data_IF_943875842965
#
_entry.id   IF_943875842965
#
_cell.length_a   1.000
_cell.length_b   1.000
_cell.length_c   1.000
_cell.angle_alpha   90.00
_cell.angle_beta   90.00
_cell.angle_gamma   90.00
#
_symmetry.space_group_name_H-M   'P 1'
#
loop_
_entity.id
_entity.type
_entity.pdbx_description
1 polymer ?
#
# COMPACT_ATOMS: atom_id res chain seq x y z
N UNK A 1 17.64 -36.08 -4.34
CA UNK A 1 17.14 -35.24 -5.70
C UNK A 1 18.10 -34.12 -5.86
N UNK A 2 18.19 -33.75 -7.14
CA UNK A 2 19.51 -32.83 -7.27
C UNK A 2 19.26 -31.61 -6.89
N UNK A 3 19.16 -30.83 -5.99
CA UNK A 3 19.06 -29.53 -5.46
C UNK A 3 19.59 -28.01 -6.74
N UNK A 4 18.84 -28.26 -7.62
CA UNK A 4 18.91 -27.27 -8.65
C UNK A 4 18.29 -25.64 -8.76
N UNK A 5 18.51 -25.25 -9.67
CA UNK A 5 18.39 -23.30 -9.79
C UNK A 5 16.83 -23.55 -9.21
N UNK A 6 15.72 -24.46 -10.60
CA UNK A 6 14.32 -23.82 -10.16
C UNK A 6 13.93 -24.72 -8.42
N UNK A 7 14.48 -25.21 -8.07
CA UNK A 7 14.03 -25.26 -6.79
C UNK A 7 14.68 -24.63 -5.67
N UNK A 8 15.55 -23.94 -5.82
CA UNK A 8 16.16 -23.13 -4.86
C UNK A 8 15.06 -21.90 -5.05
N UNK A 9 15.34 -21.11 -6.40
CA UNK A 9 13.66 -20.02 -7.01
C UNK A 9 12.98 -20.31 -6.27
N UNK A 10 12.32 -21.83 -6.19
CA UNK A 10 10.63 -21.77 -5.86
C UNK A 10 10.93 -21.61 -4.34
N UNK A 11 11.75 -22.01 -3.52
CA UNK A 11 12.06 -22.12 -2.16
C UNK A 11 12.31 -20.53 -1.87
N UNK A 12 12.81 -19.97 -2.14
CA UNK A 12 13.13 -18.00 -2.17
C UNK A 12 11.79 -17.36 -2.49
N UNK A 13 11.45 -17.57 -3.77
CA UNK A 13 10.12 -16.94 -3.44
C UNK A 13 8.68 -17.23 -2.88
N UNK A 14 8.64 -18.63 -2.43
CA UNK A 14 7.73 -19.04 -1.29
C UNK A 14 8.13 -18.45 0.05
N UNK A 15 9.43 -18.53 0.55
CA UNK A 15 9.86 -17.98 1.94
C UNK A 15 9.78 -16.20 2.00
N UNK A 16 10.15 -15.54 0.65
CA UNK A 16 9.57 -14.02 0.54
C UNK A 16 8.39 -13.94 1.01
N UNK A 17 7.05 -14.50 0.49
CA UNK A 17 5.63 -14.07 0.86
C UNK A 17 5.76 -14.27 2.37
N UNK A 18 6.17 -14.90 3.39
CA UNK A 18 5.94 -14.63 4.36
C UNK A 18 6.09 -13.50 5.31
N UNK A 19 6.98 -12.85 5.27
CA UNK A 19 7.88 -11.34 5.63
C UNK A 19 7.13 -10.22 4.98
N UNK A 20 6.64 -10.60 3.57
CA UNK A 20 5.77 -9.42 2.61
C UNK A 20 4.40 -9.53 3.38
N UNK A 21 3.68 -10.61 3.30
CA UNK A 21 2.52 -10.88 3.79
C UNK A 21 2.43 -10.30 5.47
N UNK A 22 2.94 -10.40 6.44
CA UNK A 22 2.98 -9.98 7.51
C UNK A 22 3.37 -8.75 7.72
N UNK A 23 4.26 -7.79 6.72
CA UNK A 23 4.61 -6.42 7.44
C UNK A 23 3.12 -5.66 6.42
N UNK A 24 2.38 -6.11 5.70
CA UNK A 24 1.34 -5.64 5.09
C UNK A 24 0.17 -5.71 6.41
N UNK A 25 0.15 -6.94 6.61
CA UNK A 25 -1.12 -7.18 7.79
C UNK A 25 -0.61 -6.06 8.55
N UNK A 26 0.85 -6.15 9.26
CA UNK A 26 0.76 -5.21 10.45
C UNK A 26 1.14 -3.66 9.70
N UNK A 27 0.60 -3.23 8.40
CA UNK A 27 0.77 -2.39 8.17
C UNK A 27 -0.38 -1.94 8.23
N UNK A 28 -1.96 -2.59 7.63
CA UNK A 28 -3.27 -2.41 7.89
C UNK A 28 -3.74 -2.41 8.89
N UNK A 29 -3.02 -2.80 10.07
CA UNK A 29 -3.65 -2.59 11.75
C UNK A 29 -2.93 -1.38 12.38
N UNK A 30 -1.78 -0.83 12.03
CA UNK A 30 -1.65 0.32 12.46
C UNK A 30 -2.58 1.37 11.71
N UNK A 31 -3.02 1.53 10.65
CA UNK A 31 -3.74 2.55 9.84
C UNK A 31 -4.82 2.37 10.23
N UNK A 32 -5.89 0.94 10.06
CA UNK A 32 -7.20 0.64 10.55
C UNK A 32 -7.21 0.99 12.01
N UNK A 33 -6.46 -0.11 12.75
CA UNK A 33 -6.93 0.11 13.80
C UNK A 33 -6.52 1.24 15.46
N UNK A 34 -4.73 1.02 15.61
CA UNK A 34 -3.82 2.20 15.56
C UNK A 34 -4.31 3.38 15.08
N UNK A 35 -4.97 3.75 14.13
CA UNK A 35 -4.93 5.05 13.02
C UNK A 35 -3.82 6.16 13.54
N UNK A 36 -2.88 4.81 12.99
CA UNK A 36 -1.55 5.91 12.23
C UNK A 36 -1.24 6.18 11.02
N UNK A 37 -0.99 7.41 10.89
CA UNK A 37 -1.45 7.52 9.19
C UNK A 37 -0.36 8.03 9.05
N UNK A 38 1.04 7.83 9.58
CA UNK A 38 2.67 8.01 9.35
C UNK A 38 2.58 7.53 8.25
N UNK A 39 2.21 6.06 7.91
CA UNK A 39 2.26 5.26 6.64
C UNK A 39 1.14 5.00 5.55
N UNK A 40 0.21 6.36 5.50
CA UNK A 40 -0.75 6.18 4.51
C UNK A 40 -0.10 6.93 3.25
N UNK A 41 0.14 6.52 1.79
CA UNK A 41 -0.11 7.02 0.42
C UNK A 41 1.53 7.59 0.73
N UNK A 42 2.42 6.93 0.94
CA UNK A 42 3.86 7.66 0.89
C UNK A 42 4.67 7.75 -0.14
N UNK A 43 5.14 8.91 -0.15
CA UNK A 43 6.00 9.31 -1.34
C UNK A 43 7.51 9.73 -0.83
N UNK A 44 8.45 9.28 -1.25
CA UNK A 44 9.83 9.57 -1.07
C UNK A 44 9.86 9.32 0.83
N UNK A 45 8.69 8.20 1.28
CA UNK A 45 9.17 7.95 3.13
C UNK A 45 8.56 9.30 3.72
N UNK A 46 7.65 10.27 2.77
CA UNK A 46 6.68 10.91 3.55
C UNK A 46 5.09 10.98 3.08
N UNK A 47 4.62 11.06 4.13
CA UNK A 47 3.03 10.58 4.31
C UNK A 47 2.41 12.41 3.71
N UNK A 48 1.29 12.17 3.27
CA UNK A 48 1.09 13.89 2.39
C UNK A 48 0.14 14.58 3.90
N UNK A 49 0.05 15.86 3.33
CA UNK A 49 -0.97 16.48 4.65
C UNK A 49 -2.28 16.52 4.94
N UNK A 50 -3.06 15.39 4.05
CA UNK A 50 -4.28 15.00 4.49
C UNK A 50 -4.51 13.49 3.81
N UNK A 51 -3.15 12.75 5.04
CA UNK A 51 -3.29 11.41 5.18
C UNK A 51 -4.80 10.67 5.16
N UNK A 52 -5.21 11.10 6.50
CA UNK A 52 -6.29 10.54 7.55
C UNK A 52 -7.52 10.43 5.74
N UNK A 53 -7.65 10.98 5.18
CA UNK A 53 -8.83 10.58 4.18
C UNK A 53 -8.28 9.50 2.85
N UNK A 54 -6.66 9.33 2.61
CA UNK A 54 -6.51 7.94 2.24
C UNK A 54 -6.58 6.71 3.07
N UNK A 55 -6.30 6.68 4.40
CA UNK A 55 -5.91 5.87 5.18
C UNK A 55 -7.12 5.07 5.19
N UNK A 56 -8.56 4.95 5.19
CA UNK A 56 -9.34 3.31 4.78
C UNK A 56 -8.54 2.99 2.88
N UNK A 57 -8.09 3.60 2.57
CA UNK A 57 -7.85 3.00 0.80
C UNK A 57 -6.62 1.84 1.15
N UNK A 58 -5.66 2.78 1.88
CA UNK A 58 -4.49 2.14 1.68
C UNK A 58 -4.29 0.93 3.10
N UNK A 59 -5.45 1.12 4.15
CA UNK A 59 -5.61 0.27 4.94
C UNK A 59 -5.94 -0.99 3.88
N UNK A 60 -7.26 -0.30 4.00
CA UNK A 60 -7.66 -2.01 2.92
C UNK A 60 -7.01 -2.83 2.11
N UNK A 61 -6.37 -1.71 1.15
CA UNK A 61 -5.45 -2.72 0.27
C UNK A 61 -4.12 -3.35 1.14
N UNK A 62 -3.65 -2.65 2.22
CA UNK A 62 -2.41 -3.58 2.34
C UNK A 62 -3.08 -4.95 3.28
N UNK A 63 -4.60 -4.81 3.89
CA UNK A 63 -5.78 -5.67 4.94
C UNK A 63 -5.58 -7.34 2.95
N UNK A 64 -6.02 -6.70 2.57
CA UNK A 64 -6.64 -7.30 1.06
C UNK A 64 -5.19 -7.77 0.26
N UNK A 65 -4.35 -7.29 0.05
CA UNK A 65 -3.08 -7.95 -0.55
C UNK A 65 -2.32 -8.98 0.63
N UNK A 66 -2.32 -8.75 1.63
CA UNK A 66 -1.50 -9.02 2.67
C UNK A 66 -1.96 -10.55 3.08
N UNK A 67 -3.84 -10.28 2.80
CA UNK A 67 -4.55 -11.58 3.26
C UNK A 67 -4.80 -12.78 2.20
N UNK A 68 -4.49 -12.42 0.90
CA UNK A 68 -4.38 -13.21 -0.06
C UNK A 68 -3.42 -13.94 -0.31
N UNK A 69 -1.39 -12.91 0.38
CA UNK A 69 -0.97 -13.40 0.51
C UNK A 69 -0.46 -14.26 1.16
N UNK A 70 -1.16 -14.17 2.21
CA UNK A 70 -1.61 -15.02 3.85
C UNK A 70 -2.09 -16.47 3.25
N UNK A 71 -3.26 -16.56 2.56
CA UNK A 71 -3.81 -17.66 2.17
C UNK A 71 -3.06 -18.70 1.10
N UNK A 72 -2.45 -17.54 0.46
CA UNK A 72 -1.46 -18.46 -0.39
C UNK A 72 -0.29 -18.98 0.08
N UNK A 73 0.43 -18.90 1.39
CA UNK A 73 1.34 -19.01 2.09
C UNK A 73 0.50 -20.40 3.05
N UNK A 74 -0.45 -20.34 3.25
CA UNK A 74 -1.34 -21.62 4.06
C UNK A 74 -1.68 -22.43 2.94
N UNK A 75 -2.25 -22.32 1.98
CA UNK A 75 -2.74 -23.72 1.04
C UNK A 75 -1.44 -24.20 -0.02
N UNK A 76 -0.31 -23.72 -0.15
CA UNK A 76 0.65 -24.12 -0.44
C UNK A 76 1.32 -25.23 0.74
N UNK A 77 1.27 -25.20 1.75
CA UNK A 77 1.66 -25.62 2.87
C UNK A 77 0.47 -26.74 3.66
N UNK A 78 -0.43 -26.80 3.37
CA UNK A 78 -1.55 -27.78 3.38
C UNK A 78 -2.20 -28.56 2.43
N UNK A 79 -2.66 -28.01 1.25
CA UNK A 79 -2.98 -28.96 0.35
C UNK A 79 -1.45 -28.69 -0.99
N UNK A 80 -0.37 -28.36 -0.80
CA UNK A 80 0.64 -28.51 -1.92
C UNK A 80 0.63 -27.63 -3.38
N UNK A 81 -0.37 -26.39 -2.77
CA UNK A 81 -0.71 -25.55 -4.00
C UNK A 81 0.41 -25.52 -5.09
N UNK A 82 0.05 -25.88 -6.83
CA UNK A 82 1.01 -25.79 -7.70
C UNK A 82 1.53 -24.55 -8.25
N UNK A 83 3.00 -24.95 -8.32
CA UNK A 83 3.73 -23.75 -8.93
C UNK A 83 3.00 -22.59 -9.65
N UNK A 84 2.59 -23.24 -10.77
CA UNK A 84 2.02 -21.93 -11.87
C UNK A 84 0.41 -20.73 -10.73
N UNK A 85 0.26 -21.79 -10.17
CA UNK A 85 -0.96 -21.48 -9.57
C UNK A 85 -0.80 -20.25 -8.30
N UNK A 86 -0.27 -20.75 -7.45
CA UNK A 86 0.50 -19.80 -6.26
C UNK A 86 1.25 -18.99 -6.63
N UNK A 87 2.01 -18.97 -8.00
CA UNK A 87 3.08 -18.27 -8.47
C UNK A 87 2.26 -17.02 -8.97
N UNK A 88 1.51 -17.48 -9.90
CA UNK A 88 0.05 -16.26 -10.29
C UNK A 88 -0.75 -15.64 -9.40
N UNK A 89 -1.03 -16.10 -8.83
CA UNK A 89 -1.70 -15.27 -7.19
C UNK A 89 -0.87 -14.42 -6.71
N UNK A 90 0.08 -15.09 -6.30
CA UNK A 90 1.12 -14.23 -5.16
C UNK A 90 1.70 -13.22 -6.36
N UNK A 91 1.86 -13.22 -7.47
CA UNK A 91 2.58 -12.49 -8.56
C UNK A 91 1.90 -11.52 -9.03
N UNK A 92 0.75 -11.49 -9.37
CA UNK A 92 -0.36 -10.66 -9.81
C UNK A 92 -1.07 -9.84 -8.82
N UNK A 93 -1.12 -10.50 -6.95
CA UNK A 93 -1.37 -9.63 -5.96
C UNK A 93 0.13 -8.39 -5.66
N UNK A 94 0.99 -9.00 -6.29
CA UNK A 94 1.98 -7.78 -5.48
C UNK A 94 2.09 -6.66 -6.31
N UNK A 95 1.73 -7.20 -7.89
CA UNK A 95 1.88 -6.28 -8.62
C UNK A 95 0.50 -5.43 -8.50
N UNK A 96 -0.46 -5.56 -8.55
CA UNK A 96 -2.11 -5.56 -8.14
C UNK A 96 -1.42 -3.85 -7.54
N UNK A 97 -0.60 -4.81 -6.06
CA UNK A 97 -0.84 -3.49 -4.82
C UNK A 97 0.35 -2.38 -5.06
N UNK A 98 1.30 -2.90 -5.71
CA UNK A 98 2.44 -1.95 -5.81
C UNK A 98 1.80 -0.88 -6.99
N UNK A 99 1.08 -1.35 -7.62
CA UNK A 99 0.17 -0.19 -9.06
C UNK A 99 -0.79 0.44 -8.42
N UNK A 100 -1.57 0.36 -7.15
CA UNK A 100 -2.16 0.80 -6.12
C UNK A 100 -1.58 1.83 -5.42
N UNK A 101 -1.07 1.43 -4.49
CA UNK A 101 0.05 2.37 -4.06
C UNK A 101 0.63 3.77 -4.75
N UNK A 102 0.98 3.21 -6.03
CA UNK A 102 1.41 4.52 -6.87
C UNK A 102 0.69 5.46 -7.42
N UNK A 103 -0.60 4.64 -7.26
CA UNK A 103 -2.17 5.34 -7.81
C UNK A 103 -2.19 6.07 -6.81
N UNK A 104 -2.47 5.89 -5.43
CA UNK A 104 -3.08 6.36 -4.33
C UNK A 104 -1.69 7.40 -3.85
N UNK A 105 -0.75 7.12 -3.55
CA UNK A 105 0.02 8.23 -3.65
C UNK A 105 0.49 9.33 -4.44
N UNK A 106 0.43 9.20 -5.60
CA UNK A 106 0.43 10.57 -6.93
C UNK A 106 -1.39 11.32 -6.51
N UNK A 107 -2.19 10.17 -6.66
CA UNK A 107 -3.64 11.40 -5.91
C UNK A 107 -3.51 12.02 -5.28
N UNK A 108 -2.85 11.30 -4.19
CA UNK A 108 -2.73 12.18 -3.05
C UNK A 108 -2.10 13.35 -2.20
N UNK A 109 -0.85 12.95 -2.75
CA UNK A 109 0.02 14.06 -2.87
C UNK A 109 -0.75 14.99 -3.94
N UNK A 110 -1.06 14.99 -4.87
CA UNK A 110 -1.44 15.92 -6.37
C UNK A 110 -2.62 16.58 -5.84
N UNK A 111 -3.50 15.99 -4.80
CA UNK A 111 -4.84 17.01 -4.49
C UNK A 111 -3.99 17.63 -3.19
N UNK A 112 -3.24 17.35 -2.56
CA UNK A 112 -2.83 18.15 -0.76
C UNK A 112 -2.22 19.51 -2.22
N UNK A 113 -1.40 19.33 -3.13
CA UNK A 113 -0.83 20.67 -3.99
C UNK A 113 -2.01 21.07 -4.38
N UNK A 114 -2.88 20.70 -4.79
CA UNK A 114 -4.14 21.79 -5.14
C UNK A 114 -4.90 22.16 -4.15
N UNK A 115 -5.09 21.44 -3.06
CA UNK A 115 -5.93 22.49 -1.71
C UNK A 115 -4.83 23.34 -0.92
N UNK A 116 -3.66 23.15 -1.33
CA UNK A 116 -2.77 24.59 -0.72
C UNK A 116 -2.61 25.43 -1.52
N UNK A 117 -2.58 25.06 -2.84
CA UNK A 117 -3.06 26.76 -3.74
C UNK A 117 -4.22 27.39 -3.84
N UNK A 118 -5.69 26.60 -3.54
CA UNK A 118 -6.61 27.17 -3.13
C UNK A 118 -6.90 27.55 -2.00
N UNK A 119 -6.32 27.07 -0.61
CA UNK A 119 -6.08 27.86 0.42
C UNK A 119 -5.29 29.66 0.45
N UNK A 120 -3.70 29.39 -0.42
CA UNK A 120 -3.65 30.29 -0.48
C UNK A 120 -4.55 31.70 -1.09
N UNK A 121 -4.82 31.07 -2.36
CA UNK A 121 -5.97 32.09 -2.80
C UNK A 121 -6.77 32.45 -2.25
N UNK A 122 -7.35 31.46 -1.70
CA UNK A 122 -8.38 32.51 -0.68
C UNK A 122 -8.27 33.01 0.14
N UNK A 123 -6.96 33.36 1.13
CA UNK A 123 -6.25 33.52 2.11
C UNK A 123 -5.98 35.44 1.30
N UNK A 124 -5.35 35.16 0.25
CA UNK A 124 -4.88 36.78 -0.38
C UNK A 124 -6.25 37.60 -1.31
N UNK A 125 -7.81 36.55 -1.16
CA UNK A 125 -8.92 37.52 -1.57
C UNK A 125 -9.45 38.19 -0.08
N UNK A 126 -9.00 36.98 0.44
CA UNK A 126 -9.98 37.59 2.37
C UNK A 126 -8.50 38.68 2.48
N UNK A 127 -7.87 38.66 2.51
CA UNK A 127 -6.68 40.25 2.81
C UNK A 127 -7.17 41.56 1.32
N UNK A 128 -7.57 41.15 0.47
CA UNK A 128 -7.61 41.84 -0.74
C UNK A 128 -9.33 42.47 -0.34
N UNK A 129 -10.38 41.89 0.13
CA UNK A 129 -11.43 42.22 0.54
C UNK A 129 -11.74 43.23 1.73
N UNK A 130 -10.38 42.87 2.89
CA UNK A 130 -10.05 43.82 3.84
C UNK A 130 -9.59 45.28 4.09
N UNK A 131 -8.92 45.30 2.78
CA UNK A 131 -7.67 46.94 2.53
C UNK A 131 -9.09 47.84 1.87
N UNK A 132 -10.07 47.79 1.32
CA UNK A 132 -11.48 48.64 0.92
C UNK A 132 -11.42 49.29 1.96
N UNK A 133 -11.43 50.82 2.60
CA UNK A 133 -12.14 51.63 3.48
C UNK A 133 -13.45 51.82 3.03
#
# INVERSE_FOLDING_TARGET
MAFDISTALNIILFLALIPISFFWLRRAWRILFQRDFSEVALKHGEAPPNAERFAPWVGLLNLVAGGITATVVVLVVAVQLPFDTWTAIAGSTIWCKFMMDFGISRHAHGQAKRDAKRAEKAARAAQAGTTRP
#
